data_IF_022363299532
#
_entry.id   IF_022363299532
#
_cell.length_a   1.000
_cell.length_b   1.000
_cell.length_c   1.000
_cell.angle_alpha   90.00
_cell.angle_beta   90.00
_cell.angle_gamma   90.00
#
_symmetry.space_group_name_H-M   'P 1'
#
loop_
_entity.id
_entity.type
_entity.pdbx_description
1 polymer ?
#
# COMPACT_ATOMS: atom_id res chain seq x y z
N UNK A 1 7.40 28.25 10.27
CA UNK A 1 8.21 27.03 9.27
C UNK A 1 7.24 26.04 9.30
N UNK A 2 6.92 25.96 8.15
CA UNK A 2 6.08 24.22 7.91
C UNK A 2 6.73 23.06 8.12
N UNK A 3 6.69 22.09 9.08
CA UNK A 3 7.46 21.35 9.30
C UNK A 3 7.72 20.13 8.30
N UNK A 4 8.86 20.07 7.56
CA UNK A 4 9.43 19.04 6.71
C UNK A 4 9.13 18.00 6.44
N UNK A 5 8.56 17.29 7.36
CA UNK A 5 7.39 15.95 7.62
C UNK A 5 6.32 15.99 8.60
N UNK A 6 4.82 16.05 7.94
CA UNK A 6 4.09 15.68 8.78
C UNK A 6 3.76 14.92 10.01
N UNK A 7 3.17 14.87 10.83
CA UNK A 7 3.32 13.84 11.52
C UNK A 7 2.13 13.48 11.95
N UNK A 8 1.32 12.34 12.21
CA UNK A 8 0.21 11.93 12.44
C UNK A 8 0.61 11.40 14.41
N UNK A 9 -0.13 11.78 15.10
CA UNK A 9 -0.26 10.72 16.43
C UNK A 9 -1.50 9.82 16.04
N UNK A 10 -1.23 8.78 16.78
CA UNK A 10 -2.58 7.31 16.72
C UNK A 10 -2.60 6.94 17.74
N UNK A 11 -3.55 6.43 18.24
CA UNK A 11 -3.94 5.47 19.22
C UNK A 11 -4.06 4.31 18.96
N UNK A 12 -2.98 3.51 19.91
CA UNK A 12 -3.06 1.73 19.66
C UNK A 12 -3.68 1.37 20.62
N UNK A 13 -4.20 -0.20 20.16
CA UNK A 13 -4.68 -0.34 21.23
C UNK A 13 -2.90 -1.70 21.81
N UNK A 14 -2.99 -1.87 23.19
CA UNK A 14 -2.09 -2.73 23.87
C UNK A 14 -1.47 -3.70 23.41
N UNK A 15 -1.89 -5.11 22.64
CA UNK A 15 -1.93 -5.60 21.52
C UNK A 15 -1.36 -5.42 20.45
N UNK A 16 -1.74 -4.70 19.94
CA UNK A 16 -0.88 -3.92 18.53
C UNK A 16 0.28 -3.03 18.65
N UNK A 17 0.45 -2.43 19.61
CA UNK A 17 1.38 -1.63 19.73
C UNK A 17 2.59 -2.57 20.20
N UNK A 18 2.19 -4.00 21.07
CA UNK A 18 3.04 -4.49 21.88
C UNK A 18 4.02 -5.32 20.08
N UNK A 19 2.72 -6.14 18.84
CA UNK A 19 3.08 -6.89 17.74
C UNK A 19 3.97 -5.63 17.01
N UNK A 20 3.52 -4.07 16.83
CA UNK A 20 4.59 -3.01 16.52
C UNK A 20 6.48 -3.14 16.99
N UNK A 21 5.88 -3.17 18.44
CA UNK A 21 7.47 -3.09 19.01
C UNK A 21 8.29 -4.38 19.02
N UNK A 22 7.84 -5.68 18.81
CA UNK A 22 8.19 -6.58 18.26
C UNK A 22 9.51 -6.71 17.08
N UNK A 23 7.73 -6.20 16.26
CA UNK A 23 8.53 -6.38 14.67
C UNK A 23 9.44 -5.30 14.16
N UNK A 24 9.57 -4.35 14.75
CA UNK A 24 10.41 -2.85 15.41
C UNK A 24 11.82 -3.83 15.14
N UNK A 25 11.90 -4.28 16.74
CA UNK A 25 12.82 -4.63 17.19
C UNK A 25 13.30 -6.12 16.89
N UNK A 26 12.59 -6.89 16.21
CA UNK A 26 13.00 -7.98 14.97
C UNK A 26 14.21 -7.18 13.96
N UNK A 27 13.43 -6.66 13.26
CA UNK A 27 14.07 -5.94 12.20
C UNK A 27 15.01 -4.27 12.49
N UNK A 28 15.52 -4.30 13.82
CA UNK A 28 16.68 -3.25 13.87
C UNK A 28 16.29 -2.15 13.76
N UNK A 29 15.13 -1.58 13.64
CA UNK A 29 14.12 -0.44 13.01
C UNK A 29 13.52 0.55 14.34
N UNK A 30 13.27 1.71 14.25
CA UNK A 30 12.67 2.45 15.10
C UNK A 30 11.16 2.08 14.93
N UNK A 31 10.61 2.49 15.89
CA UNK A 31 9.01 2.28 16.21
C UNK A 31 8.23 3.11 14.57
N UNK A 32 8.77 4.32 14.90
CA UNK A 32 8.31 4.89 13.89
C UNK A 32 8.36 4.80 12.35
N UNK A 33 9.57 4.31 12.18
CA UNK A 33 9.93 3.65 10.89
C UNK A 33 9.11 2.44 10.92
N UNK A 34 9.15 1.47 11.60
CA UNK A 34 8.15 0.10 11.48
C UNK A 34 6.43 0.42 11.33
N UNK A 35 6.21 1.24 11.78
CA UNK A 35 4.56 2.22 11.71
C UNK A 35 4.78 2.72 9.94
N UNK A 36 5.60 3.70 9.71
CA UNK A 36 5.34 3.95 8.78
C UNK A 36 5.50 3.09 6.93
N UNK A 37 6.36 2.35 7.60
CA UNK A 37 6.18 1.45 6.37
C UNK A 37 5.22 0.35 6.40
N UNK A 38 4.71 -0.28 7.59
CA UNK A 38 3.52 -0.81 7.84
C UNK A 38 2.47 0.30 6.71
N UNK A 39 1.95 1.06 6.83
CA UNK A 39 1.06 2.03 6.40
C UNK A 39 1.59 2.34 5.17
N UNK A 40 2.67 2.37 4.82
CA UNK A 40 2.73 2.17 2.96
C UNK A 40 2.56 0.95 2.13
N UNK A 41 2.65 0.09 3.14
CA UNK A 41 2.78 -1.50 2.45
C UNK A 41 0.81 -1.55 2.56
N UNK A 42 -0.19 -1.01 3.81
CA UNK A 42 -1.08 -1.13 3.70
C UNK A 42 -1.99 -0.14 2.68
N UNK A 43 -1.82 0.89 2.21
CA UNK A 43 -1.54 1.64 1.31
C UNK A 43 -1.69 0.83 -0.34
N UNK A 44 -0.73 0.38 -0.82
CA UNK A 44 -0.34 -0.57 -1.51
C UNK A 44 -1.23 -1.74 -1.90
N UNK A 45 -1.86 -2.37 -0.58
CA UNK A 45 -2.65 -3.42 -0.71
C UNK A 45 -4.04 -2.49 -1.37
N UNK A 46 -4.38 -1.33 -0.79
CA UNK A 46 -5.38 -0.63 -1.24
C UNK A 46 -5.65 -0.65 -2.20
N UNK A 47 -4.48 0.36 -3.12
CA UNK A 47 -4.73 0.42 -4.56
C UNK A 47 -4.19 -0.55 -4.96
N UNK A 48 -3.65 -1.83 -4.91
CA UNK A 48 -4.28 -3.05 -5.57
C UNK A 48 -5.43 -3.36 -5.95
N UNK A 49 -6.22 -3.47 -4.60
CA UNK A 49 -7.46 -3.80 -4.49
C UNK A 49 -7.96 -2.76 -5.51
N UNK A 50 -8.06 -1.52 -5.22
CA UNK A 50 -8.40 -0.24 -6.43
C UNK A 50 -8.23 -0.91 -8.02
N UNK A 51 -7.10 -1.07 -8.70
CA UNK A 51 -6.60 -1.49 -9.94
C UNK A 51 -7.30 -2.59 -10.33
N UNK A 52 -7.33 -3.90 -9.15
CA UNK A 52 -7.67 -5.38 -9.63
C UNK A 52 -9.17 -5.18 -10.05
N UNK A 53 -9.70 -4.64 -9.71
CA UNK A 53 -11.59 -4.01 -9.62
C UNK A 53 -11.62 -3.21 -11.16
N UNK A 54 -10.78 -2.72 -11.19
CA UNK A 54 -10.52 -1.51 -12.38
C UNK A 54 -10.33 -2.76 -13.49
N UNK A 55 -9.77 -3.29 -13.27
CA UNK A 55 -8.63 -4.71 -14.30
C UNK A 55 -10.28 -5.49 -14.95
N UNK A 56 -10.46 -5.97 -13.52
CA UNK A 56 -11.65 -7.06 -13.64
C UNK A 56 -13.10 -6.17 -14.21
N UNK A 57 -13.51 -4.81 -14.45
CA UNK A 57 -14.80 -3.88 -14.75
C UNK A 57 -13.88 -4.24 -16.94
N UNK A 58 -12.81 -3.74 -16.90
CA UNK A 58 -12.29 -3.55 -18.63
C UNK A 58 -12.45 -5.46 -19.13
N UNK A 59 -12.04 -6.43 -18.22
CA UNK A 59 -12.20 -7.75 -18.45
C UNK A 59 -13.31 -8.38 -18.67
N UNK A 60 -14.34 -8.00 -18.21
CA UNK A 60 -16.27 -7.79 -18.42
C UNK A 60 -16.42 -7.27 -19.99
N UNK A 61 -16.25 -6.13 -20.25
CA UNK A 61 -16.15 -5.91 -21.67
C UNK A 61 -14.62 -6.00 -22.87
N UNK A 62 -14.00 -6.71 -22.29
CA UNK A 62 -12.99 -6.66 -23.48
C UNK A 62 -13.63 -8.09 -24.94
N UNK A 63 -13.12 -7.36 -25.37
CA UNK A 63 -13.36 -8.02 -27.31
C UNK A 63 -11.90 -8.22 -27.80
N UNK A 64 -11.46 -9.56 -27.48
CA UNK A 64 -10.29 -9.82 -28.45
C UNK A 64 -9.92 -9.28 -29.64
N UNK A 65 -11.03 -8.96 -30.95
CA UNK A 65 -11.12 -8.55 -31.96
C UNK A 65 -10.94 -6.73 -31.78
N UNK A 66 -10.81 -5.98 -30.93
CA UNK A 66 -10.45 -5.03 -30.46
C UNK A 66 -9.55 -4.60 -29.82
N UNK A 67 -8.97 -5.79 -29.43
CA UNK A 67 -7.15 -5.69 -28.54
C UNK A 67 -6.16 -5.19 -29.77
N UNK A 68 -5.34 -4.35 -29.03
CA UNK A 68 -4.05 -3.92 -29.75
C UNK A 68 -2.21 -4.98 -29.67
N UNK A 69 -1.76 -4.95 -30.84
CA UNK A 69 -0.38 -5.63 -30.92
C UNK A 69 0.18 -5.00 -30.24
N UNK A 70 1.61 -5.55 -29.11
CA UNK A 70 2.53 -4.84 -28.50
C UNK A 70 3.00 -3.88 -29.21
N UNK A 71 3.73 -4.41 -30.64
CA UNK A 71 4.08 -3.27 -31.55
C UNK A 71 3.41 -1.77 -31.80
N UNK A 72 2.00 -1.88 -31.29
CA UNK A 72 0.92 -1.36 -31.84
C UNK A 72 0.87 0.05 -30.39
N UNK A 73 1.59 -0.15 -29.53
CA UNK A 73 1.16 0.45 -28.17
C UNK A 73 2.88 0.40 -27.61
N UNK A 74 3.57 0.01 -27.79
CA UNK A 74 5.22 0.27 -27.14
C UNK A 74 6.02 -0.19 -28.16
#
# INVERSE_FOLDING_TARGET
>A
MPVKSPRINVVLEKPLFHTIKLLAERDGVSLSLKVRDLVKEALEIEEDIALSQFAEMRERTFRKSKSLKHSEVW
#
